data_IF_505789504325
#
_entry.id   IF_505789504325
#
_cell.length_a   1.000
_cell.length_b   1.000
_cell.length_c   1.000
_cell.angle_alpha   90.00
_cell.angle_beta   90.00
_cell.angle_gamma   90.00
#
_symmetry.space_group_name_H-M   'P 1'
#
loop_
_entity.id
_entity.type
_entity.pdbx_description
1 polymer ?
#
# COMPACT_ATOMS: atom_id res chain seq x y z
N UNK A 1 29.54 17.12 -41.74
CA UNK A 1 28.27 17.30 -41.65
C UNK A 1 28.38 18.61 -40.37
N UNK A 2 28.33 19.67 -40.63
CA UNK A 2 28.11 21.29 -40.05
C UNK A 2 26.84 21.32 -39.06
N UNK A 3 26.76 20.28 -38.10
CA UNK A 3 25.36 20.65 -37.49
C UNK A 3 25.49 22.17 -36.48
N UNK A 4 24.04 22.77 -37.28
CA UNK A 4 23.84 24.41 -36.50
C UNK A 4 23.41 23.79 -35.09
N UNK A 5 24.49 24.80 -34.16
CA UNK A 5 24.49 24.73 -32.54
C UNK A 5 23.56 24.77 -32.25
N UNK A 6 22.60 26.08 -32.70
CA UNK A 6 20.85 26.31 -32.26
C UNK A 6 20.26 25.21 -32.47
N UNK A 7 19.70 24.22 -33.37
CA UNK A 7 19.47 22.73 -33.75
C UNK A 7 19.82 21.57 -32.60
N UNK A 8 20.81 21.63 -32.21
CA UNK A 8 21.56 20.50 -31.30
C UNK A 8 20.77 21.26 -29.80
N UNK A 9 20.93 22.27 -29.39
CA UNK A 9 20.38 22.84 -28.13
C UNK A 9 18.87 22.69 -28.10
N UNK A 10 18.22 23.12 -29.30
CA UNK A 10 16.42 22.97 -29.12
C UNK A 10 16.43 21.35 -29.03
N UNK A 11 16.98 20.23 -29.98
CA UNK A 11 17.07 18.89 -29.33
C UNK A 11 17.28 18.49 -28.28
N UNK A 12 18.31 18.75 -27.52
CA UNK A 12 18.45 18.86 -26.06
C UNK A 12 17.93 19.35 -25.61
N UNK A 13 16.82 20.52 -25.51
CA UNK A 13 15.63 20.90 -24.36
C UNK A 13 14.56 19.59 -24.68
N UNK A 14 14.44 19.81 -26.07
CA UNK A 14 13.06 18.91 -26.18
C UNK A 14 13.19 17.47 -25.79
N UNK A 15 14.29 16.84 -25.91
CA UNK A 15 14.32 15.52 -25.31
C UNK A 15 14.41 15.44 -23.31
N UNK A 16 14.96 16.56 -22.97
CA UNK A 16 15.58 16.27 -21.65
C UNK A 16 14.14 16.79 -20.96
N UNK A 17 13.01 18.07 -21.72
CA UNK A 17 11.79 18.22 -21.19
C UNK A 17 11.21 16.72 -21.40
N UNK A 18 10.84 16.01 -22.47
CA UNK A 18 10.03 14.62 -22.54
C UNK A 18 10.57 14.08 -21.17
N UNK A 19 11.96 13.85 -21.32
CA UNK A 19 12.28 12.69 -19.67
C UNK A 19 11.78 13.80 -18.66
N UNK A 20 12.01 14.18 -18.81
CA UNK A 20 11.39 15.43 -17.06
C UNK A 20 9.65 15.13 -17.06
N UNK A 21 9.07 15.39 -18.07
CA UNK A 21 7.51 14.81 -17.87
C UNK A 21 7.12 13.28 -17.52
N UNK A 22 7.67 12.76 -18.06
CA UNK A 22 7.69 11.13 -18.39
C UNK A 22 8.35 10.89 -16.78
N UNK A 23 9.52 11.16 -16.33
CA UNK A 23 10.00 11.01 -15.05
C UNK A 23 8.84 11.71 -13.81
N UNK A 24 8.42 12.41 -13.47
CA UNK A 24 7.33 13.01 -12.95
C UNK A 24 5.99 11.97 -12.80
N UNK A 25 5.58 11.79 -14.49
CA UNK A 25 4.25 10.99 -14.43
C UNK A 25 4.18 9.74 -14.26
N UNK A 26 5.74 9.01 -14.30
CA UNK A 26 6.18 8.04 -13.40
C UNK A 26 5.78 7.71 -12.21
N UNK A 27 6.51 8.60 -11.52
CA UNK A 27 7.14 9.09 -9.87
C UNK A 27 4.88 9.22 -9.46
N UNK A 28 4.70 9.97 -10.07
CA UNK A 28 3.28 9.88 -9.05
C UNK A 28 2.60 8.30 -9.25
N UNK A 29 2.76 7.86 -10.69
CA UNK A 29 2.40 6.53 -10.75
C UNK A 29 2.73 5.81 -9.54
N UNK A 30 3.95 5.56 -9.55
CA UNK A 30 4.66 4.69 -8.26
C UNK A 30 3.90 5.32 -7.02
N UNK A 31 3.91 6.49 -6.34
CA UNK A 31 3.76 6.78 -5.29
C UNK A 31 2.11 6.48 -4.89
N UNK A 32 1.30 6.95 -6.09
CA UNK A 32 -0.33 6.53 -6.14
C UNK A 32 -0.53 5.09 -5.41
N UNK A 33 0.39 4.41 -6.15
CA UNK A 33 0.36 2.97 -5.92
C UNK A 33 0.49 2.20 -4.44
N UNK A 34 1.88 3.28 -4.19
CA UNK A 34 2.34 2.78 -2.68
C UNK A 34 1.34 3.27 -1.86
N UNK A 35 0.71 4.48 -1.75
CA UNK A 35 -0.30 5.46 -1.28
C UNK A 35 -1.47 4.24 -0.54
N UNK A 36 -1.90 3.86 -2.07
CA UNK A 36 -2.86 2.94 -2.00
C UNK A 36 -2.81 1.29 -1.33
N UNK A 37 -1.54 0.84 -1.38
CA UNK A 37 -1.09 -0.20 -0.88
C UNK A 37 -1.15 -0.10 0.88
N UNK A 38 -0.62 0.76 1.08
CA UNK A 38 -0.42 1.08 2.69
C UNK A 38 -1.60 1.63 2.86
N UNK A 39 -2.65 2.50 2.36
CA UNK A 39 -3.91 2.67 3.12
C UNK A 39 -4.81 1.62 3.12
N UNK A 40 -4.63 0.45 2.27
CA UNK A 40 -5.39 -0.68 1.71
C UNK A 40 -4.77 -1.73 3.49
N UNK A 41 -3.86 -1.78 3.63
CA UNK A 41 -3.33 -2.18 4.83
C UNK A 41 -3.39 -1.87 6.12
N UNK A 42 -3.80 -0.55 6.24
CA UNK A 42 -3.90 -0.07 7.48
C UNK A 42 -5.85 -0.31 7.45
N UNK A 43 -6.43 -0.18 6.52
CA UNK A 43 -7.92 -0.44 6.40
C UNK A 43 -7.98 -1.89 6.63
N UNK A 44 -7.42 -2.79 6.02
CA UNK A 44 -7.40 -4.19 6.98
C UNK A 44 -7.24 -4.55 8.19
N UNK A 45 -6.49 -3.56 8.65
CA UNK A 45 -5.96 -3.18 10.64
C UNK A 45 -7.23 -2.56 11.00
N UNK A 46 -7.78 -2.37 10.17
CA UNK A 46 -9.16 -1.38 11.25
C UNK A 46 -10.68 -2.58 10.75
N UNK A 47 -9.96 -3.87 11.16
CA UNK A 47 -11.54 -4.96 11.46
C UNK A 47 -10.63 -4.89 13.08
N UNK A 48 -11.05 -4.30 13.59
CA UNK A 48 -11.81 -4.41 15.11
C UNK A 48 -12.39 -5.87 15.69
N UNK A 49 -12.79 -6.66 14.61
CA UNK A 49 -13.48 -8.37 15.39
C UNK A 49 -11.56 -8.75 15.64
N UNK A 50 -10.13 -8.52 15.28
CA UNK A 50 -8.98 -9.24 15.78
C UNK A 50 -8.97 -9.43 17.47
N UNK A 51 -9.09 -7.72 18.09
CA UNK A 51 -8.78 -7.83 19.42
C UNK A 51 -9.97 -8.54 20.58
N UNK A 52 -11.32 -8.87 19.77
CA UNK A 52 -12.52 -9.36 20.71
C UNK A 52 -12.59 -11.06 20.46
N UNK A 53 -11.43 -11.47 19.38
CA UNK A 53 -11.67 -12.53 19.26
C UNK A 53 -10.32 -13.18 19.84
N UNK A 54 -9.38 -12.48 19.88
CA UNK A 54 -7.94 -12.47 20.83
C UNK A 54 -8.35 -12.88 22.08
N UNK A 55 -9.66 -11.92 22.90
CA UNK A 55 -9.93 -11.86 23.74
C UNK A 55 -10.24 -13.25 23.93
N UNK A 56 -11.36 -13.12 23.71
CA UNK A 56 -12.51 -14.74 23.72
C UNK A 56 -11.54 -15.97 23.33
N UNK A 57 -10.43 -15.79 22.83
CA UNK A 57 -9.82 -17.05 22.28
C UNK A 57 -9.12 -17.89 23.23
N UNK A 58 -8.11 -16.48 24.25
CA UNK A 58 -7.60 -16.38 25.60
C UNK A 58 -8.08 -16.83 26.56
N UNK A 59 -9.92 -16.71 26.42
CA UNK A 59 -9.76 -16.82 27.64
C UNK A 59 -10.52 -18.46 27.95
N UNK A 60 -11.18 -18.77 26.46
CA UNK A 60 -11.11 -20.41 25.97
C UNK A 60 -9.99 -21.27 26.66
N UNK A 61 -8.89 -20.73 25.80
CA UNK A 61 -7.81 -21.31 25.87
C UNK A 61 -7.62 -21.74 27.31
N UNK A 62 -7.22 -20.66 28.28
CA UNK A 62 -7.37 -20.33 29.74
C UNK A 62 -8.57 -21.42 30.83
N UNK A 63 -9.99 -21.14 30.60
CA UNK A 63 -10.74 -22.29 30.76
C UNK A 63 -10.97 -23.54 30.20
N UNK A 64 -10.21 -23.75 29.29
CA UNK A 64 -9.93 -25.06 29.06
C UNK A 64 -8.60 -26.09 29.28
N UNK A 65 -7.13 -25.27 29.99
CA UNK A 65 -6.23 -25.78 30.37
C UNK A 65 -5.29 -26.03 28.62
N UNK A 66 -5.85 -24.90 27.70
CA UNK A 66 -5.17 -25.10 26.48
C UNK A 66 -5.52 -26.39 25.55
N UNK A 67 -7.00 -26.55 25.67
CA UNK A 67 -7.65 -27.63 24.94
C UNK A 67 -8.42 -27.37 24.09
N UNK A 68 -8.96 -26.47 24.81
CA UNK A 68 -10.25 -25.69 23.84
C UNK A 68 -10.02 -24.92 22.65
N UNK A 69 -10.82 -24.68 21.66
CA UNK A 69 -10.68 -23.93 20.17
C UNK A 69 -11.64 -23.11 20.60
N UNK A 70 -11.86 -22.19 19.71
CA UNK A 70 -13.08 -21.36 19.64
C UNK A 70 -13.39 -21.09 17.83
N UNK A 71 -14.50 -22.32 17.84
CA UNK A 71 -15.01 -23.03 16.40
C UNK A 71 -16.15 -21.69 16.30
N UNK A 72 -16.40 -21.02 16.41
CA UNK A 72 -17.72 -19.90 16.58
C UNK A 72 -17.97 -19.07 17.61
N UNK A 73 -18.08 -17.93 17.23
CA UNK A 73 -18.80 -16.93 18.48
C UNK A 73 -19.91 -16.04 17.55
N UNK A 74 -20.85 -15.46 18.60
CA UNK A 74 -22.02 -15.19 17.58
C UNK A 74 -21.90 -13.94 18.90
N UNK A 75 -21.99 -12.51 18.62
CA UNK A 75 -22.23 -11.54 19.28
C UNK A 75 -24.21 -11.26 19.25
N UNK A 76 -24.59 -11.29 20.75
CA UNK A 76 -25.57 -11.37 21.44
C UNK A 76 -26.09 -9.95 21.33
N UNK A 77 -26.31 -9.45 20.32
CA UNK A 77 -27.00 -8.32 20.11
C UNK A 77 -28.66 -8.33 20.48
#
# INVERSE_FOLDING_TARGET
MNYDPNLTILLGILVNGMITVFSVLFLVFILSKIFISIVSKLKIKEDNGDEVEKAIKDKISELSGGKGTLIKYTKIS
#
